data_IF_440610581465
#
_entry.id   IF_440610581465
#
_cell.length_a   1.000
_cell.length_b   1.000
_cell.length_c   1.000
_cell.angle_alpha   90.00
_cell.angle_beta   90.00
_cell.angle_gamma   90.00
#
_symmetry.space_group_name_H-M   'P 1'
#
loop_
_entity.id
_entity.type
_entity.pdbx_description
1 polymer ?
#
# COMPACT_ATOMS: atom_id res chain seq x y z
N UNK A 1 10.59 1.03 -26.55
CA UNK A 1 11.65 2.10 -25.52
C UNK A 1 10.69 1.68 -24.32
N UNK A 2 11.58 1.79 -23.10
CA UNK A 2 10.49 1.22 -21.40
C UNK A 2 10.04 2.53 -21.03
N UNK A 3 8.45 2.29 -20.68
CA UNK A 3 8.21 3.48 -19.70
C UNK A 3 8.43 3.98 -18.59
N UNK A 4 8.39 5.24 -18.40
CA UNK A 4 9.10 5.46 -17.02
C UNK A 4 8.28 5.64 -15.96
N UNK A 5 6.56 5.22 -16.51
CA UNK A 5 5.67 4.97 -15.37
C UNK A 5 4.60 3.83 -15.42
N UNK A 6 4.71 3.35 -14.61
CA UNK A 6 4.00 2.22 -14.82
C UNK A 6 2.93 2.50 -14.16
N UNK A 7 1.14 2.05 -14.48
CA UNK A 7 0.00 1.94 -13.69
C UNK A 7 -0.51 0.62 -13.83
N UNK A 8 -0.86 0.43 -12.61
CA UNK A 8 -2.08 -0.50 -12.31
C UNK A 8 -3.08 -0.66 -11.75
N UNK A 9 -4.47 -1.08 -12.22
CA UNK A 9 -5.97 -1.24 -12.09
C UNK A 9 -6.21 -2.61 -11.30
N UNK A 10 -6.09 -2.15 -9.31
CA UNK A 10 -6.79 -3.04 -8.54
C UNK A 10 -6.07 -4.70 -9.44
N UNK A 11 -4.76 -4.48 -9.40
CA UNK A 11 -3.62 -5.74 -9.57
C UNK A 11 -3.75 -6.92 -8.80
N UNK A 12 -4.28 -7.12 -8.13
CA UNK A 12 -4.48 -8.34 -6.59
C UNK A 12 -5.54 -8.68 -6.89
N UNK A 13 -6.90 -8.57 -7.84
CA UNK A 13 -8.07 -8.32 -7.45
C UNK A 13 -8.05 -10.41 -8.49
N UNK A 14 -8.78 -11.11 -7.59
CA UNK A 14 -8.92 -12.56 -8.21
C UNK A 14 -7.67 -13.28 -8.50
N UNK A 15 -6.45 -12.97 -7.22
CA UNK A 15 -5.23 -13.52 -7.19
C UNK A 15 -5.14 -14.61 -5.82
N UNK A 16 -4.71 -15.37 -5.81
CA UNK A 16 -4.75 -15.99 -4.36
C UNK A 16 -3.61 -15.75 -3.87
N UNK A 17 -3.19 -16.23 -2.47
CA UNK A 17 -2.32 -16.03 -1.55
C UNK A 17 -0.74 -15.76 -2.42
N UNK A 18 -0.77 -17.04 -3.06
CA UNK A 18 0.81 -17.02 -3.67
C UNK A 18 1.20 -16.61 -4.60
N UNK A 19 0.13 -16.07 -5.59
CA UNK A 19 0.40 -15.52 -6.92
C UNK A 19 0.11 -13.58 -6.50
N UNK A 20 -0.64 -13.59 -5.53
CA UNK A 20 -0.59 -12.26 -5.02
C UNK A 20 0.93 -11.79 -4.69
N UNK A 21 1.61 -13.06 -3.87
CA UNK A 21 2.84 -12.61 -2.87
C UNK A 21 3.83 -12.32 -4.29
N UNK A 22 3.43 -13.44 -5.08
CA UNK A 22 4.31 -13.01 -6.03
C UNK A 22 4.24 -11.89 -7.18
N UNK A 23 3.00 -11.43 -7.48
CA UNK A 23 3.05 -9.95 -8.24
C UNK A 23 3.57 -8.93 -7.32
N UNK A 24 3.48 -9.10 -5.64
CA UNK A 24 4.23 -7.74 -4.85
C UNK A 24 5.99 -8.01 -4.94
N UNK A 25 6.44 -8.98 -5.36
CA UNK A 25 8.03 -9.14 -5.12
C UNK A 25 8.21 -8.45 -6.37
N UNK A 26 7.76 -9.02 -7.59
CA UNK A 26 7.84 -8.71 -8.67
C UNK A 26 7.98 -7.21 -9.00
N UNK A 27 6.53 -6.72 -8.46
CA UNK A 27 6.46 -4.88 -8.77
C UNK A 27 7.41 -4.38 -7.98
N UNK A 28 7.83 -5.03 -6.57
CA UNK A 28 9.08 -3.65 -6.04
C UNK A 28 10.26 -4.19 -6.65
N UNK A 29 10.63 -4.83 -7.28
CA UNK A 29 11.74 -4.98 -8.28
C UNK A 29 11.84 -3.74 -9.42
N UNK A 30 11.19 -3.65 -9.73
CA UNK A 30 10.64 -2.83 -10.85
C UNK A 30 11.32 -1.69 -10.37
N UNK A 31 12.05 -1.12 -11.64
CA UNK A 31 12.86 0.48 -11.71
C UNK A 31 11.71 1.72 -11.70
N UNK A 32 10.91 1.40 -12.25
CA UNK A 32 10.46 2.49 -12.91
C UNK A 32 9.21 3.42 -11.87
N UNK A 33 8.65 4.05 -11.76
CA UNK A 33 7.50 4.93 -11.24
C UNK A 33 6.13 3.66 -11.18
N UNK A 34 5.45 3.92 -10.07
CA UNK A 34 4.70 2.58 -10.35
C UNK A 34 3.28 3.54 -9.26
N UNK A 35 1.94 3.66 -10.30
CA UNK A 35 1.00 4.22 -9.70
C UNK A 35 0.05 3.33 -9.50
N UNK A 36 -0.50 3.20 -8.46
CA UNK A 36 -1.40 1.94 -8.11
C UNK A 36 -2.43 2.34 -7.40
N UNK A 37 -3.62 1.87 -8.34
CA UNK A 37 -4.81 2.05 -7.81
C UNK A 37 -5.92 0.80 -7.32
N UNK A 38 -6.02 0.91 -5.99
CA UNK A 38 -6.57 -0.46 -5.65
C UNK A 38 -7.06 0.19 -3.93
N UNK A 39 -8.24 -0.91 -3.61
CA UNK A 39 -8.94 -0.81 -2.25
C UNK A 39 -8.63 -1.89 -1.62
N UNK A 40 -7.56 -2.64 -2.02
CA UNK A 40 -6.59 -3.64 -1.35
C UNK A 40 -5.38 -2.58 -0.35
N UNK A 41 -6.18 -2.64 1.14
CA UNK A 41 -4.98 -1.81 1.56
C UNK A 41 -3.72 -2.17 1.97
N UNK A 42 -3.15 -3.61 1.91
CA UNK A 42 -2.68 -4.00 2.07
C UNK A 42 -1.18 -3.95 1.24
N UNK A 43 -2.36 -4.49 -0.03
CA UNK A 43 -1.12 -3.82 -1.22
C UNK A 43 -0.97 -2.56 -1.21
N UNK A 44 -1.32 -1.67 -1.00
CA UNK A 44 -0.77 -0.15 -0.62
C UNK A 44 0.34 0.18 0.06
N UNK A 45 -0.09 -0.98 1.38
CA UNK A 45 0.94 -0.23 2.67
C UNK A 45 1.93 -1.05 2.13
N UNK A 46 2.26 -2.73 1.26
CA UNK A 46 3.47 -3.00 1.13
C UNK A 46 4.11 -2.57 -0.44
N UNK A 47 3.59 -1.66 -1.29
CA UNK A 47 4.49 -1.21 -2.50
C UNK A 47 4.15 0.27 -2.68
N UNK A 48 3.67 0.66 -1.97
CA UNK A 48 3.40 2.28 -1.77
C UNK A 48 4.00 2.78 -1.04
N UNK A 49 5.05 4.18 -1.12
CA UNK A 49 5.19 5.09 -0.30
C UNK A 49 4.23 6.14 -0.01
N UNK A 50 3.57 6.70 -0.88
CA UNK A 50 2.72 7.75 -0.50
C UNK A 50 1.23 7.29 -0.82
N UNK A 51 0.41 7.84 -0.57
CA UNK A 51 -1.27 7.46 -1.31
C UNK A 51 -1.85 8.90 -1.15
N UNK A 52 -3.06 8.31 -2.40
CA UNK A 52 -4.43 9.10 -2.23
C UNK A 52 -5.58 8.46 -1.77
N UNK A 53 -5.96 8.63 -0.79
CA UNK A 53 -7.25 8.48 -0.55
C UNK A 53 -8.74 8.88 -1.77
N UNK A 54 -9.19 8.70 -2.48
CA UNK A 54 -10.00 9.44 -3.39
C UNK A 54 -11.32 8.63 -2.98
N UNK A 55 -12.49 9.62 -3.15
CA UNK A 55 -13.72 8.93 -2.96
C UNK A 55 -14.70 9.88 -3.93
N UNK A 56 -15.40 9.45 -4.50
CA UNK A 56 -16.45 9.87 -5.32
C UNK A 56 -16.11 11.54 -6.56
N UNK A 57 -14.63 11.00 -6.99
CA UNK A 57 -13.84 11.46 -7.71
C UNK A 57 -13.40 13.05 -7.10
N UNK A 58 -13.04 13.07 -5.65
CA UNK A 58 -12.18 13.74 -4.97
C UNK A 58 -10.92 13.25 -4.14
N UNK A 59 -9.94 14.27 -3.84
CA UNK A 59 -9.40 13.69 -3.11
C UNK A 59 -9.45 14.17 -1.56
N UNK A 60 -9.75 13.02 -0.94
CA UNK A 60 -9.61 13.43 0.84
C UNK A 60 -8.42 13.43 1.85
N UNK A 61 -7.53 12.55 0.87
CA UNK A 61 -6.01 12.77 1.60
C UNK A 61 -4.62 12.53 0.64
N UNK A 62 -3.73 12.65 1.50
CA UNK A 62 -2.53 12.61 0.37
C UNK A 62 -1.20 12.50 1.38
N UNK A 63 -0.62 11.60 1.51
CA UNK A 63 0.75 11.53 2.50
C UNK A 63 1.71 10.39 2.23
N UNK A 64 1.84 10.41 3.33
CA UNK A 64 3.32 9.24 3.45
C UNK A 64 2.27 8.26 3.51
N UNK A 65 2.57 6.84 2.86
CA UNK A 65 1.30 5.45 3.26
C UNK A 65 1.41 5.29 5.21
N UNK A 66 2.21 5.52 5.68
CA UNK A 66 1.60 5.14 6.96
C UNK A 66 1.00 6.27 7.76
N UNK A 67 0.78 7.44 7.50
CA UNK A 67 0.02 8.51 8.01
C UNK A 67 -1.02 8.17 7.49
N UNK A 68 -1.18 8.08 6.22
CA UNK A 68 -2.74 8.00 5.60
C UNK A 68 -3.19 6.76 6.43
N UNK A 69 -2.34 5.65 5.62
CA UNK A 69 -3.19 4.36 6.03
C UNK A 69 -3.61 4.40 7.84
N UNK A 70 -2.89 4.82 8.50
CA UNK A 70 -2.59 4.41 9.90
C UNK A 70 -4.02 5.69 10.65
N UNK A 71 -4.82 6.30 9.63
CA UNK A 71 -5.75 7.11 10.54
C UNK A 71 -7.00 6.28 10.44
N UNK A 72 -7.67 5.24 11.21
CA UNK A 72 -8.91 4.61 10.87
C UNK A 72 -9.92 5.29 10.65
N UNK A 73 -10.34 6.42 11.27
CA UNK A 73 -11.42 7.49 10.87
C UNK A 73 -11.26 7.38 9.63
N UNK A 74 -10.31 8.07 9.27
CA UNK A 74 -10.33 8.73 7.54
C UNK A 74 -11.05 7.24 6.86
N UNK A 75 -10.20 6.16 6.85
CA UNK A 75 -10.38 5.09 6.10
C UNK A 75 -11.83 4.51 6.34
N UNK A 76 -12.34 4.88 7.70
CA UNK A 76 -14.03 4.28 8.13
C UNK A 76 -14.58 5.49 7.21
N UNK A 77 -13.92 6.49 7.22
CA UNK A 77 -15.57 7.75 6.74
C UNK A 77 -15.26 7.20 4.93
N UNK A 78 -14.73 6.52 3.83
CA UNK A 78 -14.59 6.87 2.66
C UNK A 78 -14.54 5.03 2.36
N UNK A 79 -14.98 4.42 3.35
CA UNK A 79 -15.41 2.55 3.74
C UNK A 79 -14.36 1.99 3.22
N UNK A 80 -13.43 2.64 3.78
CA UNK A 80 -11.91 1.85 3.46
C UNK A 80 -11.85 1.00 5.15
N UNK A 81 -10.70 -0.16 4.60
CA UNK A 81 -10.12 -0.48 5.88
C UNK A 81 -8.85 -0.73 6.70
N UNK A 82 -8.37 -0.73 7.58
CA UNK A 82 -6.42 -0.45 7.47
C UNK A 82 -6.12 -2.07 7.19
N UNK A 83 -4.86 -1.76 6.65
CA UNK A 83 -4.14 -2.95 6.30
C UNK A 83 -4.07 -3.88 7.34
N UNK A 84 -3.87 -4.71 7.11
CA UNK A 84 -4.18 -6.36 8.07
C UNK A 84 -2.40 -6.00 9.01
N UNK A 85 -1.60 -5.57 7.95
CA UNK A 85 -0.39 -5.77 8.63
C UNK A 85 0.27 -4.43 9.88
N UNK A 86 -0.51 -3.45 9.38
CA UNK A 86 -0.48 -2.42 10.43
C UNK A 86 -1.47 -2.78 11.83
N UNK A 87 -2.35 -3.05 11.71
CA UNK A 87 -3.05 -4.35 13.01
C UNK A 87 -2.37 -5.39 13.82
N UNK A 88 -1.74 -6.21 12.69
CA UNK A 88 -0.71 -7.14 13.88
C UNK A 88 0.49 -6.19 14.49
N UNK A 89 1.10 -4.81 14.01
CA UNK A 89 1.99 -4.35 14.44
C UNK A 89 1.93 -3.79 15.47
N UNK A 90 0.33 -3.49 15.72
CA UNK A 90 -0.54 -2.29 16.97
C UNK A 90 -0.21 -3.44 18.15
N UNK A 91 -0.78 -4.98 17.70
CA UNK A 91 -1.10 -6.02 18.76
C UNK A 91 -0.13 -6.23 18.92
N UNK A 92 1.29 -6.15 18.44
CA UNK A 92 2.77 -7.16 18.98
C UNK A 92 4.03 -6.19 18.88
N UNK A 93 3.60 -5.27 19.83
CA UNK A 93 5.21 -4.47 19.89
C UNK A 93 6.18 -4.89 20.12
N UNK A 94 6.23 -6.22 20.75
CA UNK A 94 7.36 -6.44 20.88
C UNK A 94 8.47 -6.86 19.08
N UNK A 95 7.45 -6.80 18.59
CA UNK A 95 7.87 -6.90 17.15
C UNK A 95 8.11 -5.73 16.04
N UNK A 96 8.33 -4.61 16.85
CA UNK A 96 7.73 -3.26 16.05
C UNK A 96 9.04 -2.85 15.34
N UNK A 97 10.38 -3.56 15.56
CA UNK A 97 11.26 -3.43 14.49
C UNK A 97 11.07 -3.71 13.11
N UNK A 98 10.27 -4.63 13.21
CA UNK A 98 10.11 -4.81 11.65
C UNK A 98 9.33 -4.05 10.85
N UNK A 99 8.33 -3.44 11.32
CA UNK A 99 7.36 -1.91 10.51
C UNK A 99 8.14 -1.15 9.93
N UNK A 100 9.64 -0.77 10.45
CA UNK A 100 10.16 0.09 10.14
C UNK A 100 11.04 -0.20 9.11
N UNK A 101 11.39 -1.48 8.71
CA UNK A 101 11.93 -2.14 7.75
C UNK A 101 10.72 -1.88 6.52
N UNK A 102 9.90 -2.28 6.95
CA UNK A 102 9.02 -2.36 5.49
C UNK A 102 8.43 -0.82 4.92
N UNK A 103 8.37 0.24 5.44
CA UNK A 103 8.55 1.55 5.75
C UNK A 103 10.06 2.10 4.48
N UNK A 104 10.79 1.37 5.14
CA UNK A 104 12.68 1.50 4.47
C UNK A 104 11.79 1.22 3.21
N UNK A 105 11.74 -0.19 3.09
CA UNK A 105 11.67 -1.10 1.93
C UNK A 105 11.30 -0.59 0.96
N UNK A 106 9.80 0.10 0.84
CA UNK A 106 9.77 0.86 0.01
C UNK A 106 10.01 2.26 -0.52
N UNK A 107 10.40 2.81 0.41
CA UNK A 107 10.70 4.18 0.01
C UNK A 107 12.04 4.20 -0.83
N UNK A 108 12.65 3.27 -0.86
CA UNK A 108 13.74 3.62 -2.09
C UNK A 108 13.64 2.79 -2.69
N UNK A 109 13.16 3.14 -2.25
CA UNK A 109 13.53 2.37 -2.77
C UNK A 109 13.98 2.94 -3.62
#
# INVERSE_FOLDING_TARGET
MEPDILAFDEPSAGLDPASRRDFIERVRILPQTKVIATHDMDLAYELCSRVLVMDHGRVFAEGPCHTVLGDPALLKAHRLEQPLSMMIKKQSPATGGRPAVYGEGKGPN
#
